data_IF_955150362944
#
_entry.id   IF_955150362944
#
_cell.length_a   1.000
_cell.length_b   1.000
_cell.length_c   1.000
_cell.angle_alpha   90.00
_cell.angle_beta   90.00
_cell.angle_gamma   90.00
#
_symmetry.space_group_name_H-M   'P 1'
#
loop_
_entity.id
_entity.type
_entity.pdbx_description
1 polymer ?
#
# COMPACT_ATOMS: atom_id res chain seq x y z
N UNK A 1 7.50 -32.53 -1.80
CA UNK A 1 8.48 -31.07 -1.17
C UNK A 1 8.91 -31.00 -2.06
N UNK A 2 8.71 -29.46 -2.35
CA UNK A 2 9.74 -28.64 -2.63
C UNK A 2 10.45 -28.55 -1.46
N UNK A 3 12.13 -28.49 -2.05
CA UNK A 3 13.22 -28.25 -1.20
C UNK A 3 14.08 -27.08 -1.48
N UNK A 4 13.72 -26.64 -2.56
CA UNK A 4 14.26 -25.15 -3.24
C UNK A 4 13.74 -24.59 -3.78
N UNK A 5 13.42 -23.12 -3.87
CA UNK A 5 12.81 -22.31 -4.25
C UNK A 5 13.48 -21.04 -4.25
N UNK A 6 14.18 -20.83 -6.21
CA UNK A 6 14.79 -19.81 -6.38
C UNK A 6 14.14 -18.51 -6.59
N UNK A 7 13.96 -17.16 -5.93
CA UNK A 7 13.29 -15.87 -6.35
C UNK A 7 14.36 -15.28 -6.99
N UNK A 8 14.06 -14.94 -8.63
CA UNK A 8 14.59 -14.17 -9.35
C UNK A 8 13.98 -12.56 -9.10
N UNK A 9 14.56 -11.43 -8.46
CA UNK A 9 14.15 -10.56 -8.54
C UNK A 9 14.44 -9.07 -9.39
N UNK A 10 14.27 -7.90 -9.97
CA UNK A 10 14.44 -7.27 -10.42
C UNK A 10 14.19 -6.03 -9.54
N UNK A 11 15.15 -5.88 -8.58
CA UNK A 11 14.97 -4.20 -7.60
C UNK A 11 15.20 -3.45 -8.15
N UNK A 12 15.08 -2.26 -7.51
CA UNK A 12 15.25 -0.60 -8.13
C UNK A 12 17.00 -0.37 -8.23
N UNK A 13 17.78 -0.86 -7.64
CA UNK A 13 18.74 -0.70 -8.05
C UNK A 13 19.25 -1.70 -9.09
N UNK A 14 18.75 -2.29 -9.18
CA UNK A 14 19.36 -3.55 -10.71
C UNK A 14 19.55 -2.82 -11.72
N UNK A 15 18.50 -1.75 -11.76
CA UNK A 15 19.03 -0.99 -12.86
C UNK A 15 20.10 -0.06 -13.40
N UNK A 16 21.19 -0.46 -11.83
CA UNK A 16 22.16 0.62 -11.90
C UNK A 16 23.27 -0.43 -12.86
N UNK A 17 22.81 -1.65 -12.68
CA UNK A 17 24.05 -3.02 -12.57
C UNK A 17 24.00 -3.61 -13.94
N UNK A 18 22.35 -3.78 -14.40
CA UNK A 18 21.85 -4.25 -16.11
C UNK A 18 21.77 -3.65 -17.34
N UNK A 19 22.77 -3.84 -17.93
CA UNK A 19 22.46 -2.87 -19.06
C UNK A 19 21.19 -3.22 -20.22
N UNK A 20 20.55 -3.85 -19.96
CA UNK A 20 19.66 -3.84 -20.89
C UNK A 20 17.91 -3.17 -20.05
N UNK A 21 18.34 -2.97 -18.59
CA UNK A 21 17.41 -1.92 -17.90
C UNK A 21 17.70 -0.46 -18.53
N UNK A 22 18.57 -0.11 -18.92
CA UNK A 22 19.15 1.33 -19.47
C UNK A 22 18.30 2.17 -20.37
N UNK A 23 17.85 1.46 -20.96
CA UNK A 23 16.47 1.74 -21.66
C UNK A 23 15.11 2.71 -21.31
N UNK A 24 14.85 1.46 -20.01
CA UNK A 24 13.84 1.91 -19.58
C UNK A 24 13.20 2.74 -18.31
N UNK A 25 12.47 3.12 -18.00
CA UNK A 25 12.22 4.33 -16.42
C UNK A 25 12.65 3.84 -14.91
N UNK A 26 13.75 4.43 -14.87
CA UNK A 26 14.33 3.70 -13.37
C UNK A 26 13.00 3.73 -12.26
N UNK A 27 13.05 3.29 -10.96
CA UNK A 27 11.74 3.11 -10.53
C UNK A 27 12.54 2.86 -8.89
N UNK A 28 11.31 4.00 -7.75
CA UNK A 28 11.76 3.53 -6.42
C UNK A 28 10.83 2.77 -5.31
N UNK A 29 11.31 2.16 -4.45
CA UNK A 29 10.68 0.88 -3.56
C UNK A 29 11.05 1.95 -2.41
N UNK A 30 9.93 1.59 -1.68
CA UNK A 30 10.15 2.14 -0.28
C UNK A 30 8.63 1.50 0.66
N UNK A 31 9.70 0.06 2.09
CA UNK A 31 9.08 -0.63 2.27
C UNK A 31 8.42 0.51 4.10
N UNK A 32 7.46 -0.09 4.21
CA UNK A 32 6.93 0.43 5.54
C UNK A 32 6.38 -0.42 6.19
N UNK A 33 6.67 -0.70 7.27
CA UNK A 33 5.57 -1.73 8.45
C UNK A 33 4.96 -0.87 9.43
N UNK A 34 3.49 -1.24 9.72
CA UNK A 34 2.78 -0.68 10.46
C UNK A 34 1.70 -2.32 11.02
N UNK A 35 0.81 -1.67 12.24
CA UNK A 35 0.58 -2.71 12.87
C UNK A 35 -0.64 -1.47 13.45
N UNK A 36 -2.34 -2.86 13.67
CA UNK A 36 -3.02 -2.34 13.55
C UNK A 36 -3.11 -3.15 15.13
N UNK A 37 -4.10 -2.27 16.03
CA UNK A 37 -4.42 -2.54 16.98
C UNK A 37 -5.92 -2.39 17.49
N UNK A 38 -6.44 -3.13 18.34
CA UNK A 38 -7.82 -2.83 18.32
C UNK A 38 -7.80 -1.68 19.58
N UNK A 39 -9.17 -1.38 19.07
CA UNK A 39 -8.90 0.13 20.73
C UNK A 39 -8.23 1.06 20.50
N UNK A 40 -7.56 1.09 19.36
CA UNK A 40 -6.64 1.74 19.18
C UNK A 40 -6.47 2.57 17.61
N UNK A 41 -6.33 1.88 16.45
CA UNK A 41 -5.67 2.22 15.19
C UNK A 41 -6.46 1.75 14.31
N UNK A 42 -7.04 0.32 14.49
CA UNK A 42 -7.97 -0.52 14.25
C UNK A 42 -9.25 0.25 13.11
N UNK A 43 -9.42 1.21 12.71
CA UNK A 43 -10.10 2.15 11.72
C UNK A 43 -11.36 1.43 11.10
N UNK A 44 -10.96 0.55 10.52
CA UNK A 44 -11.76 -0.32 9.20
C UNK A 44 -11.43 0.73 7.83
N UNK A 45 -12.53 0.28 7.07
CA UNK A 45 -12.32 0.90 5.70
C UNK A 45 -13.03 2.40 5.80
N UNK A 46 -13.31 2.82 4.68
CA UNK A 46 -13.79 4.05 4.53
C UNK A 46 -15.16 4.48 4.80
N UNK A 47 -15.65 3.61 4.97
CA UNK A 47 -17.72 3.22 5.59
C UNK A 47 -17.52 3.58 6.69
N UNK A 48 -16.35 3.32 7.50
CA UNK A 48 -16.37 3.53 9.35
C UNK A 48 -15.23 4.89 9.34
N UNK A 49 -16.27 6.16 8.70
CA UNK A 49 -15.72 7.58 8.99
C UNK A 49 -15.31 7.96 9.98
N UNK A 50 -16.12 7.61 11.18
CA UNK A 50 -15.75 7.95 12.89
C UNK A 50 -14.09 7.24 13.11
N UNK A 51 -13.88 6.13 12.42
CA UNK A 51 -12.82 5.63 12.77
C UNK A 51 -11.48 5.04 11.70
N UNK A 52 -11.96 5.58 10.82
CA UNK A 52 -11.37 5.23 9.12
C UNK A 52 -9.87 5.68 9.28
N UNK A 53 -9.95 7.45 10.15
CA UNK A 53 -8.60 7.98 9.89
C UNK A 53 -7.85 8.22 11.04
N UNK A 54 -8.21 6.98 11.43
CA UNK A 54 -7.21 6.24 12.62
C UNK A 54 -6.06 5.21 12.35
N UNK A 55 -6.79 4.99 11.18
CA UNK A 55 -5.83 3.82 10.56
C UNK A 55 -3.95 4.85 10.05
N UNK A 56 -2.95 3.44 10.17
CA UNK A 56 -1.85 4.26 9.47
C UNK A 56 -1.83 4.74 8.06
N UNK A 57 -1.40 5.76 8.35
CA UNK A 57 -1.46 6.66 7.17
C UNK A 57 0.11 6.95 6.60
N UNK A 58 -0.29 6.81 4.95
CA UNK A 58 1.03 7.42 4.31
C UNK A 58 1.25 8.47 3.34
N UNK A 59 2.12 9.24 3.46
CA UNK A 59 2.29 10.38 2.20
C UNK A 59 3.34 9.86 0.93
N UNK A 60 2.56 10.63 0.06
CA UNK A 60 3.30 10.01 -1.34
C UNK A 60 3.50 11.27 -1.80
N UNK A 61 4.17 12.01 -1.80
CA UNK A 61 4.61 12.94 -2.41
C UNK A 61 5.19 12.88 -4.35
N UNK A 62 3.71 13.44 -5.32
CA UNK A 62 4.05 13.50 -6.51
C UNK A 62 4.96 14.60 -7.27
N UNK A 63 6.30 14.19 -7.58
CA UNK A 63 6.66 15.24 -8.40
C UNK A 63 5.92 15.96 -9.32
N UNK A 64 5.25 17.35 -9.08
CA UNK A 64 4.59 17.90 -10.53
C UNK A 64 5.65 18.26 -11.27
N UNK A 65 6.56 17.73 -11.45
CA UNK A 65 7.81 18.62 -12.21
C UNK A 65 7.88 17.76 -14.10
N UNK A 66 7.28 17.16 -14.57
CA UNK A 66 6.72 16.89 -15.78
C UNK A 66 5.56 16.71 -16.22
N UNK A 67 5.26 16.83 -17.32
CA UNK A 67 4.17 16.67 -18.36
C UNK A 67 3.97 15.49 -18.37
N UNK A 68 4.72 14.20 -17.39
CA UNK A 68 4.66 12.93 -17.43
C UNK A 68 3.89 12.51 -16.55
N UNK A 69 2.91 11.75 -16.75
CA UNK A 69 1.96 11.36 -15.75
C UNK A 69 2.64 10.44 -14.63
N UNK A 70 2.50 10.23 -13.71
CA UNK A 70 3.30 9.37 -12.08
C UNK A 70 2.96 8.22 -12.22
N UNK A 71 3.39 6.92 -11.83
CA UNK A 71 3.01 5.57 -12.26
C UNK A 71 3.01 5.14 -10.93
N UNK A 72 2.01 4.92 -10.10
CA UNK A 72 2.85 4.46 -8.35
C UNK A 72 1.75 2.86 -8.66
N UNK A 73 2.67 1.95 -7.94
CA UNK A 73 2.06 0.82 -7.33
C UNK A 73 2.51 1.15 -5.84
N UNK A 74 0.89 0.52 -4.90
CA UNK A 74 0.97 0.40 -3.80
C UNK A 74 0.43 -1.54 -3.37
N UNK A 75 1.16 -1.87 -2.53
CA UNK A 75 0.91 -3.34 -2.32
C UNK A 75 0.42 -3.00 -0.32
N UNK A 76 -0.10 -3.57 0.14
CA UNK A 76 -0.42 -3.91 1.56
C UNK A 76 -0.45 -5.45 1.52
N UNK A 77 0.40 -5.98 2.36
CA UNK A 77 0.95 -7.10 2.66
C UNK A 77 0.52 -7.22 4.03
N UNK A 78 -0.58 -8.10 4.41
CA UNK A 78 -0.43 -8.72 6.12
C UNK A 78 0.53 -10.00 6.29
N UNK A 79 0.96 -9.79 7.96
CA UNK A 79 1.81 -11.14 8.40
C UNK A 79 0.80 -11.99 8.33
N UNK A 80 1.55 -12.97 7.72
CA UNK A 80 0.80 -14.37 7.79
C UNK A 80 1.77 -15.41 8.32
N UNK A 81 1.23 -16.71 9.37
CA UNK A 81 1.39 -18.36 9.03
C UNK A 81 1.82 -18.58 8.40
N UNK A 82 2.88 -19.24 7.36
CA UNK A 82 3.45 -20.34 6.73
C UNK A 82 3.40 -21.53 6.99
N UNK A 83 3.78 -21.77 8.43
CA UNK A 83 3.87 -23.26 9.50
C UNK A 83 3.26 -22.55 10.78
N UNK A 84 2.10 -22.95 11.13
CA UNK A 84 1.88 -22.05 12.24
C UNK A 84 2.36 -23.41 13.05
N UNK A 85 2.67 -22.44 14.33
CA UNK A 85 3.09 -23.86 15.22
C UNK A 85 1.76 -24.63 16.25
N UNK A 86 0.69 -23.91 16.10
CA UNK A 86 -0.17 -24.91 16.92
C UNK A 86 -0.87 -25.06 15.67
N UNK A 87 -1.92 -25.94 15.68
CA UNK A 87 -3.11 -26.86 15.23
C UNK A 87 -4.22 -25.60 14.75
N UNK A 88 -3.85 -24.29 14.95
CA UNK A 88 -5.03 -23.47 14.69
C UNK A 88 -4.52 -22.45 14.19
N UNK A 89 -4.84 -22.75 12.59
CA UNK A 89 -4.73 -21.42 11.32
C UNK A 89 -5.31 -20.11 11.92
N UNK A 90 -4.21 -19.06 11.83
CA UNK A 90 -4.93 -17.88 12.25
C UNK A 90 -5.64 -17.90 10.55
N UNK A 91 -6.95 -17.42 10.64
CA UNK A 91 -7.32 -16.64 9.31
C UNK A 91 -6.55 -15.44 8.96
N UNK A 92 -6.41 -15.47 7.34
CA UNK A 92 -6.29 -14.02 7.04
C UNK A 92 -7.20 -12.99 7.27
N UNK A 93 -7.08 -11.97 7.59
CA UNK A 93 -8.24 -10.56 7.47
C UNK A 93 -8.26 -10.10 5.92
N UNK A 94 -9.74 -9.32 6.31
CA UNK A 94 -10.17 -8.50 4.54
C UNK A 94 -9.36 -7.14 4.85
N UNK A 95 -8.17 -7.10 4.02
CA UNK A 95 -7.36 -5.97 3.78
C UNK A 95 -7.71 -5.27 2.22
N UNK A 96 -7.09 -3.98 2.53
CA UNK A 96 -7.46 -3.18 1.39
C UNK A 96 -7.09 -1.57 2.26
N UNK A 97 -6.93 -0.65 1.05
CA UNK A 97 -6.46 0.79 1.27
C UNK A 97 -7.67 1.37 0.45
N UNK A 98 -7.72 2.63 0.91
CA UNK A 98 -7.92 3.63 0.25
C UNK A 98 -7.04 4.97 -0.31
N UNK A 99 -7.49 5.73 -0.98
CA UNK A 99 -6.36 6.70 -1.93
C UNK A 99 -6.80 8.09 -1.52
N UNK A 100 -6.33 8.86 -1.05
CA UNK A 100 -7.10 10.49 -1.19
C UNK A 100 -6.16 11.30 -1.88
N UNK A 101 -6.78 12.29 -2.33
CA UNK A 101 -5.63 13.70 -2.82
C UNK A 101 -6.35 14.67 -1.44
N UNK A 102 -4.77 15.10 -1.29
CA UNK A 102 -5.19 15.80 -0.06
C UNK A 102 -3.85 17.44 -0.23
N UNK A 103 -4.87 18.55 0.97
CA UNK A 103 -3.94 19.52 0.43
C UNK A 103 -2.65 19.21 1.18
N UNK A 104 -1.35 19.89 0.47
CA UNK A 104 0.00 19.73 1.10
C UNK A 104 0.06 20.20 1.74
N UNK A 105 -0.56 21.20 2.81
CA UNK A 105 -0.43 21.54 4.49
C UNK A 105 -1.24 20.72 5.09
N UNK A 106 -2.36 19.06 4.82
CA UNK A 106 -2.55 18.14 5.50
C UNK A 106 -1.50 17.15 5.97
N UNK A 107 -1.67 17.42 7.31
CA UNK A 107 -0.38 16.19 7.62
C UNK A 107 -1.02 14.87 8.45
N UNK A 108 -2.47 14.70 7.87
CA UNK A 108 -3.35 13.80 8.42
C UNK A 108 -4.60 13.84 8.54
N UNK A 109 -5.27 12.80 7.12
CA UNK A 109 -6.74 12.62 7.25
C UNK A 109 -7.27 13.14 8.98
N UNK A 110 -8.72 13.44 8.51
CA UNK A 110 -9.18 13.74 9.73
C UNK A 110 -11.05 13.03 9.54
N UNK A 111 -11.06 12.51 10.36
CA UNK A 111 -12.74 11.64 10.21
C UNK A 111 -13.93 12.82 9.59
N UNK A 112 -13.76 14.25 9.31
CA UNK A 112 -14.26 15.29 8.85
C UNK A 112 -13.92 15.30 7.57
N UNK A 113 -12.26 15.36 7.11
CA UNK A 113 -12.09 15.14 5.95
C UNK A 113 -12.33 13.76 5.17
N UNK A 114 -12.63 12.47 5.64
CA UNK A 114 -13.00 11.71 5.11
C UNK A 114 -14.43 11.32 4.49
N UNK A 115 -15.50 12.45 5.86
CA UNK A 115 -17.31 12.21 5.09
C UNK A 115 -17.17 13.27 4.09
N UNK A 116 -16.39 14.42 4.13
CA UNK A 116 -16.21 15.24 2.83
C UNK A 116 -15.56 14.88 1.40
N UNK A 117 -14.67 14.33 1.62
CA UNK A 117 -13.95 13.99 -0.25
C UNK A 117 -13.86 12.54 -0.08
N UNK A 118 -14.62 12.04 -1.46
CA UNK A 118 -14.12 10.61 -1.97
C UNK A 118 -13.16 10.58 -2.00
N UNK A 119 -12.48 9.40 -1.63
CA UNK A 119 -11.36 8.80 -2.24
C UNK A 119 -10.94 8.57 -4.11
N UNK A 120 -9.94 8.49 -4.50
CA UNK A 120 -9.71 8.91 -5.54
C UNK A 120 -9.67 7.20 -6.14
N UNK A 121 -9.45 6.65 -5.29
CA UNK A 121 -9.71 5.00 -5.48
C UNK A 121 -10.02 4.37 -4.05
N UNK A 122 -10.46 2.94 -4.30
CA UNK A 122 -10.65 2.12 -2.73
C UNK A 122 -10.85 0.96 -3.64
N UNK A 123 -9.79 0.12 -2.59
CA UNK A 123 -9.12 -1.21 -2.79
C UNK A 123 -10.44 -2.24 -2.83
N UNK A 124 -11.08 -3.33 -3.17
CA UNK A 124 -11.96 -4.04 -2.66
C UNK A 124 -11.08 -4.76 -1.79
N UNK A 125 -11.96 -4.86 -0.25
CA UNK A 125 -11.20 -5.60 0.71
C UNK A 125 -11.30 -7.12 0.66
N UNK A 126 -10.57 -7.62 0.51
CA UNK A 126 -10.43 -9.21 0.25
C UNK A 126 -9.71 -9.93 1.57
N UNK A 127 -10.07 -10.70 1.23
CA UNK A 127 -9.45 -12.26 2.48
C UNK A 127 -8.44 -12.66 1.91
N UNK A 128 -7.12 -11.82 1.76
CA UNK A 128 -5.85 -12.00 0.91
C UNK A 128 -4.62 -11.96 1.43
N UNK A 129 -3.65 -12.79 1.14
CA UNK A 129 -2.51 -12.21 2.06
C UNK A 129 -1.63 -10.71 1.62
N UNK A 130 -2.03 -10.27 0.36
CA UNK A 130 -1.37 -9.17 -0.37
C UNK A 130 -2.82 -8.77 -1.05
N UNK A 131 -2.56 -7.27 -1.53
CA UNK A 131 -3.71 -6.61 -2.04
C UNK A 131 -3.07 -5.44 -3.10
N UNK A 132 -2.75 -5.63 -4.16
CA UNK A 132 -1.62 -4.29 -5.24
C UNK A 132 -3.05 -3.50 -6.12
N UNK A 133 -2.13 -2.61 -6.42
CA UNK A 133 -3.12 -1.97 -7.20
C UNK A 133 -2.22 -0.96 -7.71
N UNK A 134 -2.19 -0.60 -8.57
CA UNK A 134 -1.17 0.40 -9.92
C UNK A 134 -2.64 1.52 -10.54
N UNK A 135 -1.87 3.03 -9.56
CA UNK A 135 -1.86 4.24 -10.12
C UNK A 135 -1.22 4.52 -11.10
N UNK A 136 -1.95 5.81 -12.28
CA UNK A 136 -1.80 6.09 -12.96
C UNK A 136 -2.12 7.51 -12.38
N UNK A 137 -1.63 9.02 -11.86
CA UNK A 137 -1.96 9.91 -11.69
C UNK A 137 -1.27 11.05 -12.09
N UNK A 138 -2.49 12.15 -12.56
CA UNK A 138 -1.69 13.34 -13.37
C UNK A 138 -0.55 13.81 -13.00
N UNK A 139 -0.22 14.43 -13.56
CA UNK A 139 1.08 15.24 -13.61
C UNK A 139 0.84 16.57 -13.01
#
# INVERSE_FOLDING_TARGET
HFTHLDLVHIGPDDWMTEPALHSKQPWRAVLARRRWRTGYNAGGGPNFTDTTAMNPQFHIQIPRTSSNKCHVVVSVTQYYETQPETKKKKPLYAIGFAVYEIPHSMPRLTPQFVVDQKPLDVTNHSIAREVVTFFTLPP
#
